data_IF_250011329489
#
_entry.id   IF_250011329489
#
_cell.length_a   1.000
_cell.length_b   1.000
_cell.length_c   1.000
_cell.angle_alpha   90.00
_cell.angle_beta   90.00
_cell.angle_gamma   90.00
#
_symmetry.space_group_name_H-M   'P 1'
#
loop_
_entity.id
_entity.type
_entity.pdbx_description
1 polymer ?
#
# COMPACT_ATOMS: atom_id res chain seq x y z
N UNK A 1 -40.56 -3.51 19.59
CA UNK A 1 -39.81 -2.34 18.68
C UNK A 1 -38.91 -1.30 19.20
N UNK A 2 -37.62 -1.98 18.49
CA UNK A 2 -36.08 -2.27 18.70
C UNK A 2 -35.76 -0.84 18.73
N UNK A 3 -34.90 -0.82 19.77
CA UNK A 3 -33.81 0.79 19.93
C UNK A 3 -32.74 1.34 18.95
N UNK A 4 -32.64 0.46 18.08
CA UNK A 4 -32.29 0.28 16.65
C UNK A 4 -32.76 1.53 15.67
N UNK A 5 -33.73 1.81 15.78
CA UNK A 5 -35.06 2.83 15.10
C UNK A 5 -34.59 4.24 15.17
N UNK A 6 -34.41 4.13 16.55
CA UNK A 6 -34.74 5.70 16.90
C UNK A 6 -33.28 6.31 17.09
N UNK A 7 -32.23 5.62 16.83
CA UNK A 7 -30.63 6.07 16.44
C UNK A 7 -30.65 6.67 15.08
N UNK A 8 -31.05 5.65 13.80
CA UNK A 8 -30.76 6.36 12.78
C UNK A 8 -31.35 7.54 12.57
N UNK A 9 -32.92 7.65 12.67
CA UNK A 9 -33.87 8.78 12.68
C UNK A 9 -33.21 10.47 13.21
N UNK A 10 -31.93 10.35 14.09
CA UNK A 10 -31.70 11.07 14.88
C UNK A 10 -30.47 11.46 14.08
N UNK A 11 -29.74 10.72 13.54
CA UNK A 11 -28.79 11.06 12.65
C UNK A 11 -28.72 12.22 11.57
N UNK A 12 -30.33 11.60 10.92
CA UNK A 12 -30.64 11.73 9.35
C UNK A 12 -31.44 13.29 9.80
N UNK A 13 -31.62 13.74 10.93
CA UNK A 13 -32.34 15.25 11.02
C UNK A 13 -31.34 15.66 11.55
N UNK A 14 -29.93 14.87 12.18
CA UNK A 14 -28.55 16.02 12.42
C UNK A 14 -28.02 16.56 11.42
N UNK A 15 -27.94 15.78 10.22
CA UNK A 15 -27.13 15.78 8.92
C UNK A 15 -28.12 17.19 8.32
N UNK A 16 -29.46 16.84 8.45
CA UNK A 16 -30.15 17.80 7.47
C UNK A 16 -29.65 19.75 8.00
N UNK A 17 -30.13 19.10 9.86
CA UNK A 17 -30.06 20.45 10.18
C UNK A 17 -28.51 21.26 9.93
N UNK A 18 -27.56 20.79 9.51
CA UNK A 18 -26.21 20.95 9.51
C UNK A 18 -25.96 21.38 7.60
N UNK A 19 -27.00 20.71 6.86
CA UNK A 19 -26.69 20.80 5.37
C UNK A 19 -27.93 22.28 4.95
N UNK A 20 -29.03 22.15 6.02
CA UNK A 20 -29.19 23.21 5.90
C UNK A 20 -28.69 25.13 6.12
N UNK A 21 -27.99 24.79 7.25
CA UNK A 21 -27.37 25.48 8.18
C UNK A 21 -26.02 26.28 7.35
N UNK A 22 -25.87 24.96 6.48
CA UNK A 22 -24.31 25.56 5.60
C UNK A 22 -25.06 26.26 4.44
N UNK A 23 -26.44 25.77 3.66
CA UNK A 23 -26.93 26.30 3.20
C UNK A 23 -27.38 28.19 3.29
N UNK A 24 -27.80 28.29 4.20
CA UNK A 24 -28.22 29.30 5.32
C UNK A 24 -26.58 30.31 4.67
N UNK A 25 -26.00 29.59 5.44
CA UNK A 25 -24.52 30.33 5.18
C UNK A 25 -24.13 30.97 3.98
N UNK A 26 -23.73 29.89 2.91
CA UNK A 26 -23.28 30.06 1.54
C UNK A 26 -24.43 31.25 0.96
N UNK A 27 -25.48 31.22 1.25
CA UNK A 27 -26.69 32.35 0.83
C UNK A 27 -26.65 33.52 1.25
N UNK A 28 -25.91 33.43 2.34
CA UNK A 28 -25.82 34.94 3.15
C UNK A 28 -25.02 36.27 2.31
N UNK A 29 -25.91 37.38 2.11
CA UNK A 29 -25.21 38.41 1.24
C UNK A 29 -23.47 38.75 1.79
N UNK A 30 -23.08 38.60 2.91
CA UNK A 30 -21.57 38.75 3.26
C UNK A 30 -20.84 37.22 2.72
N UNK A 31 -21.25 35.98 3.35
CA UNK A 31 -20.14 35.11 2.30
C UNK A 31 -20.07 34.91 1.06
N UNK A 32 -21.30 35.59 0.66
CA UNK A 32 -21.46 35.65 -0.64
C UNK A 32 -20.14 37.08 -1.83
N UNK A 33 -19.89 38.07 -0.95
CA UNK A 33 -19.42 38.94 -1.08
C UNK A 33 -17.87 38.61 -0.72
N UNK A 34 -17.40 38.11 0.49
CA UNK A 34 -16.18 37.21 0.81
C UNK A 34 -15.94 36.39 -0.44
N UNK A 35 -16.46 35.72 -0.85
CA UNK A 35 -16.40 34.48 -2.33
C UNK A 35 -16.21 35.48 -2.97
N UNK A 36 -16.55 36.27 -3.50
CA UNK A 36 -16.36 36.73 -4.97
C UNK A 36 -15.12 37.93 -4.69
N UNK A 37 -14.85 38.22 -3.38
CA UNK A 37 -13.40 38.61 -3.45
C UNK A 37 -12.43 37.83 -3.61
N UNK A 38 -12.82 36.77 -3.01
CA UNK A 38 -11.40 35.56 -3.24
C UNK A 38 -11.56 35.01 -4.66
N UNK A 39 -12.59 35.23 -5.63
CA UNK A 39 -12.44 34.65 -6.98
C UNK A 39 -11.55 35.52 -7.47
N UNK A 40 -12.47 37.02 -7.41
CA UNK A 40 -11.58 38.33 -8.20
C UNK A 40 -9.99 38.12 -7.54
N UNK A 41 -9.38 37.83 -6.30
CA UNK A 41 -8.28 37.47 -6.28
C UNK A 41 -7.35 36.85 -6.99
N UNK A 42 -8.02 35.26 -6.93
CA UNK A 42 -7.23 34.40 -7.51
C UNK A 42 -7.32 34.76 -9.32
N UNK A 43 -8.28 35.35 -9.76
CA UNK A 43 -8.32 36.03 -11.49
C UNK A 43 -7.26 37.18 -11.36
N UNK A 44 -6.94 37.68 -10.42
CA UNK A 44 -5.78 38.73 -10.77
C UNK A 44 -4.06 38.04 -11.07
N UNK A 45 -4.48 37.00 -10.06
CA UNK A 45 -3.33 36.39 -10.00
C UNK A 45 -2.44 35.68 -11.06
N UNK A 46 -3.46 35.39 -12.28
CA UNK A 46 -3.07 34.41 -12.94
C UNK A 46 -2.20 35.48 -14.33
N UNK A 47 -1.81 36.61 -14.18
CA UNK A 47 -0.85 37.38 -14.89
C UNK A 47 0.39 37.82 -14.65
N UNK A 48 0.84 36.93 -13.51
CA UNK A 48 2.20 37.31 -13.40
C UNK A 48 2.79 35.76 -12.59
N UNK A 49 2.92 34.88 -13.15
CA UNK A 49 4.23 33.55 -12.73
C UNK A 49 4.68 32.82 -14.14
N UNK A 50 5.49 33.11 -14.44
CA UNK A 50 6.77 32.31 -15.49
C UNK A 50 6.81 31.22 -14.03
N UNK A 51 7.14 29.91 -14.40
CA UNK A 51 7.12 28.75 -13.26
C UNK A 51 8.77 29.01 -12.85
N UNK A 52 8.99 29.43 -11.44
CA UNK A 52 9.85 29.18 -11.05
C UNK A 52 10.94 28.26 -11.43
N UNK A 53 11.76 28.87 -12.15
CA UNK A 53 13.21 27.56 -12.39
C UNK A 53 13.26 26.99 -10.75
N UNK A 54 14.07 25.37 -11.33
CA UNK A 54 14.74 25.07 -10.06
C UNK A 54 14.84 25.28 -9.25
N UNK A 55 15.26 25.69 -7.78
CA UNK A 55 16.10 26.54 -6.56
C UNK A 55 16.94 25.26 -6.50
N UNK A 56 18.46 25.88 -7.64
CA UNK A 56 19.59 24.89 -7.03
C UNK A 56 19.56 25.96 -5.64
N UNK A 57 19.70 25.00 -4.85
CA UNK A 57 20.04 25.10 -3.50
C UNK A 57 21.56 25.36 -3.36
N UNK A 58 22.07 26.59 -3.72
CA UNK A 58 23.04 27.56 -3.31
C UNK A 58 23.41 27.31 -1.70
N UNK A 59 24.58 26.06 -1.68
CA UNK A 59 25.08 25.74 -0.43
C UNK A 59 25.63 27.36 0.16
N UNK A 60 25.37 27.91 0.96
CA UNK A 60 25.95 28.95 1.55
C UNK A 60 25.45 29.80 2.54
N UNK A 61 25.01 28.29 4.03
CA UNK A 61 25.26 28.93 5.52
C UNK A 61 25.83 28.08 5.87
N UNK A 62 26.95 28.13 6.44
CA UNK A 62 27.24 26.44 7.58
C UNK A 62 26.53 26.82 9.14
N UNK A 63 25.63 26.13 9.38
CA UNK A 63 24.99 26.13 10.23
C UNK A 63 23.98 25.13 10.51
N UNK A 64 23.30 24.11 9.94
CA UNK A 64 22.66 23.25 9.90
C UNK A 64 23.25 22.23 10.37
N UNK A 65 22.72 21.51 11.70
CA UNK A 65 23.42 20.24 12.47
C UNK A 65 22.72 19.25 10.96
N UNK A 66 23.80 18.33 10.39
CA UNK A 66 22.91 16.89 9.82
C UNK A 66 22.72 16.19 10.74
N UNK A 67 21.33 15.62 10.32
CA UNK A 67 20.57 15.04 11.14
C UNK A 67 20.92 13.61 10.76
N UNK A 68 21.77 12.72 11.63
CA UNK A 68 22.51 11.29 10.91
C UNK A 68 21.77 10.41 11.56
N UNK A 69 20.68 10.19 10.91
CA UNK A 69 19.84 9.20 11.11
C UNK A 69 20.47 7.45 10.32
N UNK A 70 21.19 7.12 11.75
CA UNK A 70 22.31 6.13 11.26
C UNK A 70 21.49 4.57 11.71
N UNK A 71 19.94 4.32 11.26
CA UNK A 71 19.01 3.54 11.83
C UNK A 71 18.40 3.14 10.30
N UNK A 72 18.52 1.81 9.61
CA UNK A 72 18.00 1.19 8.53
C UNK A 72 16.06 1.51 9.27
N UNK A 73 15.03 1.52 8.05
CA UNK A 73 13.61 1.29 8.56
C UNK A 73 13.04 0.20 8.63
N UNK A 74 14.08 -0.96 8.49
CA UNK A 74 13.69 -2.53 9.37
C UNK A 74 14.06 -2.57 10.84
N UNK A 75 14.98 -1.25 11.25
CA UNK A 75 15.42 -1.55 12.61
C UNK A 75 14.18 -0.37 13.44
N UNK A 76 14.15 0.75 12.93
CA UNK A 76 12.81 1.60 13.35
C UNK A 76 11.82 1.16 13.38
N UNK A 77 11.45 0.24 12.14
CA UNK A 77 9.58 -0.25 12.86
C UNK A 77 9.94 -1.82 13.67
N UNK A 78 10.81 -2.49 13.58
CA UNK A 78 11.33 -3.57 14.88
C UNK A 78 11.76 -3.05 16.37
N UNK A 79 11.93 -1.82 16.38
CA UNK A 79 12.39 -0.84 17.72
C UNK A 79 10.61 -0.52 18.41
N UNK A 80 10.10 0.00 17.28
CA UNK A 80 8.27 0.15 17.66
C UNK A 80 7.59 -0.40 17.98
N UNK A 81 8.14 -2.32 17.94
CA UNK A 81 7.28 -3.21 18.19
C UNK A 81 7.45 -4.11 18.94
N UNK A 82 8.62 -3.94 19.83
CA UNK A 82 9.31 -4.80 20.77
C UNK A 82 8.31 -4.58 22.10
N UNK A 83 7.41 -3.87 22.73
CA UNK A 83 6.53 -3.88 23.78
C UNK A 83 5.25 -4.44 23.31
N UNK A 84 5.03 -5.17 22.41
CA UNK A 84 3.67 -5.42 21.88
C UNK A 84 3.36 -6.91 22.84
N UNK A 85 4.35 -7.35 22.98
CA UNK A 85 4.30 -8.89 23.78
C UNK A 85 4.12 -8.55 25.28
N UNK A 86 3.02 -7.77 25.85
CA UNK A 86 2.85 -8.40 26.99
C UNK A 86 1.07 -7.52 27.24
N UNK A 87 0.26 -8.32 27.12
CA UNK A 87 -0.86 -8.07 27.27
C UNK A 87 -1.20 -9.39 28.01
N UNK A 88 -1.09 -9.33 29.13
CA UNK A 88 -1.44 -10.67 30.34
C UNK A 88 -3.26 -10.93 30.23
N UNK A 89 -3.34 -11.58 29.78
CA UNK A 89 -4.94 -12.41 29.72
C UNK A 89 -5.29 -13.03 31.44
N UNK A 90 -5.83 -12.28 31.93
CA UNK A 90 -6.54 -12.58 32.91
C UNK A 90 -7.46 -13.68 33.15
N UNK A 91 -6.89 -14.98 33.53
CA UNK A 91 -7.84 -15.89 33.44
C UNK A 91 -9.15 -15.56 34.43
N UNK A 92 -10.20 -15.45 33.92
CA UNK A 92 -11.39 -16.20 34.66
C UNK A 92 -11.89 -17.57 34.36
N UNK A 93 -11.92 -18.20 35.13
CA UNK A 93 -12.39 -19.37 34.97
C UNK A 93 -14.01 -19.91 35.36
N UNK A 94 -14.31 -19.88 34.48
CA UNK A 94 -15.92 -20.96 34.84
C UNK A 94 -15.97 -22.24 34.10
N UNK A 95 -15.74 -23.09 35.46
CA UNK A 95 -16.14 -24.80 34.91
C UNK A 95 -17.25 -25.49 34.05
N UNK A 96 -16.97 -26.29 33.26
CA UNK A 96 -17.28 -27.38 34.27
C UNK A 96 -17.87 -27.86 32.15
N UNK A 97 -17.77 -29.67 32.23
CA UNK A 97 -16.53 -30.65 32.08
C UNK A 97 -16.77 -31.12 31.17
N UNK A 98 -14.99 -31.72 30.63
CA UNK A 98 -15.46 -32.88 30.04
C UNK A 98 -15.72 -34.14 30.01
N UNK A 99 -16.44 -34.72 28.83
CA UNK A 99 -16.83 -36.40 28.45
C UNK A 99 -16.36 -36.54 26.71
N UNK A 100 -15.78 -37.61 27.27
CA UNK A 100 -15.44 -38.28 26.07
C UNK A 100 -15.79 -38.79 24.94
N UNK A 101 -15.28 -39.00 24.00
CA UNK A 101 -15.60 -39.85 22.53
C UNK A 101 -17.00 -40.40 22.65
N UNK A 102 -17.64 -40.04 21.59
CA UNK A 102 -18.04 -40.79 20.32
C UNK A 102 -18.44 -40.99 18.91
N UNK A 103 -18.12 -41.30 18.08
CA UNK A 103 -18.73 -41.26 16.78
C UNK A 103 -19.88 -41.41 16.32
N UNK A 104 -20.46 -40.34 15.65
CA UNK A 104 -21.67 -40.25 14.53
C UNK A 104 -21.75 -39.33 13.82
N UNK A 105 -21.03 -39.93 12.51
CA UNK A 105 -21.86 -38.95 11.32
C UNK A 105 -23.40 -38.99 11.10
N UNK A 106 -23.67 -37.62 11.19
CA UNK A 106 -24.87 -36.82 11.06
C UNK A 106 -25.38 -36.53 9.16
N UNK A 107 -26.03 -37.48 8.82
CA UNK A 107 -26.53 -37.55 7.28
C UNK A 107 -27.64 -36.28 7.39
N UNK A 108 -27.10 -34.85 7.24
CA UNK A 108 -28.46 -33.74 6.72
C UNK A 108 -29.33 -34.58 5.66
N UNK A 109 -30.29 -34.80 6.08
CA UNK A 109 -31.95 -34.82 5.11
C UNK A 109 -31.99 -33.59 4.74
N UNK A 110 -32.21 -33.17 3.32
CA UNK A 110 -33.03 -32.09 3.29
C UNK A 110 -34.26 -32.33 2.22
N UNK A 111 -35.27 -32.94 2.50
CA UNK A 111 -36.81 -33.34 1.44
C UNK A 111 -37.42 -32.26 1.38
N UNK A 112 -37.35 -31.38 0.35
CA UNK A 112 -38.28 -30.47 -0.42
C UNK A 112 -39.28 -31.44 -1.50
N UNK A 113 -40.16 -31.74 -1.16
CA UNK A 113 -41.31 -31.96 -1.74
C UNK A 113 -41.81 -31.18 -2.89
N UNK A 114 -41.45 -31.31 -4.05
CA UNK A 114 -42.26 -30.26 -5.65
C UNK A 114 -42.55 -31.19 -6.30
N UNK A 115 -43.90 -31.68 -6.53
CA UNK A 115 -44.74 -32.41 -7.15
C UNK A 115 -44.37 -31.72 -8.67
N UNK A 116 -44.39 -32.91 -9.70
CA UNK A 116 -44.40 -32.79 -11.02
C UNK A 116 -43.20 -33.46 -11.80
N UNK A 117 -43.34 -34.31 -13.42
CA UNK A 117 -42.29 -34.95 -13.87
C UNK A 117 -41.37 -33.83 -14.47
N UNK A 118 -40.31 -32.93 -14.28
CA UNK A 118 -39.43 -32.25 -14.85
C UNK A 118 -38.79 -32.92 -14.89
N UNK A 119 -37.75 -33.66 -16.25
CA UNK A 119 -36.31 -33.71 -16.12
C UNK A 119 -35.14 -33.44 -14.92
N UNK A 120 -35.02 -34.06 -14.23
CA UNK A 120 -33.85 -34.11 -13.10
C UNK A 120 -32.72 -33.66 -13.78
N UNK A 121 -32.57 -32.72 -14.47
CA UNK A 121 -31.05 -31.68 -14.81
C UNK A 121 -30.41 -31.38 -13.40
N UNK A 122 -29.61 -32.46 -13.34
CA UNK A 122 -28.76 -32.67 -12.03
C UNK A 122 -27.76 -30.72 -12.18
N UNK A 123 -27.84 -30.06 -11.26
CA UNK A 123 -27.66 -28.62 -11.46
C UNK A 123 -25.85 -28.83 -10.67
N UNK A 124 -24.79 -28.95 -11.64
CA UNK A 124 -23.55 -29.11 -11.19
C UNK A 124 -23.38 -27.97 -10.98
N UNK A 125 -23.21 -27.27 -9.59
CA UNK A 125 -22.38 -26.17 -8.87
C UNK A 125 -21.27 -26.27 -9.05
N UNK A 126 -20.76 -25.81 -9.96
CA UNK A 126 -19.01 -25.79 -9.80
C UNK A 126 -18.27 -25.02 -8.52
N UNK A 127 -17.05 -25.42 -8.34
CA UNK A 127 -16.48 -24.38 -7.42
C UNK A 127 -16.95 -22.92 -6.88
N UNK A 128 -17.70 -22.44 -6.28
CA UNK A 128 -17.71 -21.29 -6.55
C UNK A 128 -16.57 -20.27 -5.35
N UNK A 129 -15.91 -21.02 -4.49
CA UNK A 129 -15.04 -20.63 -3.88
C UNK A 129 -13.58 -21.12 -4.14
N UNK A 130 -12.93 -20.27 -4.46
CA UNK A 130 -11.46 -20.80 -4.80
C UNK A 130 -10.41 -19.82 -3.75
N UNK A 131 -9.62 -20.86 -3.29
CA UNK A 131 -8.74 -19.96 -2.21
C UNK A 131 -7.73 -19.31 -3.83
N UNK A 132 -6.54 -18.82 -3.48
CA UNK A 132 -5.80 -18.70 -4.45
C UNK A 132 -4.95 -19.85 -5.06
N UNK A 133 -4.63 -20.81 -4.22
CA UNK A 133 -3.84 -21.87 -4.26
C UNK A 133 -4.70 -22.89 -5.64
N UNK A 134 -6.20 -22.71 -5.40
CA UNK A 134 -6.68 -23.29 -6.11
C UNK A 134 -7.81 -22.97 -7.04
N UNK A 135 -6.99 -21.66 -7.88
CA UNK A 135 -7.09 -21.49 -9.40
C UNK A 135 -6.14 -21.89 -10.17
N UNK A 136 -6.46 -23.01 -11.20
CA UNK A 136 -5.53 -23.29 -12.19
C UNK A 136 -6.50 -22.16 -12.78
N UNK A 137 -5.82 -21.19 -13.06
CA UNK A 137 -6.12 -20.89 -14.18
C UNK A 137 -5.99 -21.46 -15.09
N UNK A 138 -6.74 -22.06 -16.07
CA UNK A 138 -6.86 -22.97 -17.67
C UNK A 138 -5.76 -22.92 -18.13
N UNK A 139 -4.34 -22.62 -18.41
CA UNK A 139 -3.79 -22.57 -19.17
C UNK A 139 -3.27 -23.31 -20.02
N UNK A 140 -3.99 -23.19 -21.39
CA UNK A 140 -4.03 -23.42 -22.73
C UNK A 140 -2.21 -23.82 -22.93
N UNK A 141 -2.22 -25.58 -23.44
CA UNK A 141 -1.36 -25.92 -24.25
C UNK A 141 -0.31 -25.05 -24.97
N UNK A 142 -1.05 -24.15 -25.78
CA UNK A 142 -0.68 -23.31 -26.75
C UNK A 142 0.28 -21.95 -25.33
N UNK A 143 -0.24 -21.13 -24.96
CA UNK A 143 0.08 -20.42 -23.54
C UNK A 143 1.61 -21.02 -23.23
N UNK A 144 1.95 -22.53 -22.80
CA UNK A 144 2.70 -22.75 -22.23
C UNK A 144 3.75 -23.10 -23.09
N UNK A 145 3.67 -23.16 -24.45
CA UNK A 145 4.68 -23.77 -25.40
C UNK A 145 5.30 -22.01 -25.63
N UNK A 146 4.58 -20.76 -26.13
CA UNK A 146 4.62 -19.87 -25.53
C UNK A 146 5.67 -19.01 -24.93
N UNK A 147 5.40 -19.51 -23.45
CA UNK A 147 6.02 -19.12 -22.65
C UNK A 147 6.97 -19.65 -22.01
N UNK A 148 7.44 -20.73 -23.21
CA UNK A 148 8.80 -21.47 -22.99
C UNK A 148 9.37 -20.99 -24.41
N UNK A 149 9.47 -21.06 -25.46
CA UNK A 149 9.78 -20.18 -26.32
C UNK A 149 10.53 -19.01 -26.41
N UNK A 150 9.31 -18.15 -25.57
CA UNK A 150 10.54 -16.98 -25.02
C UNK A 150 11.31 -16.99 -24.19
N UNK A 151 10.94 -18.23 -23.25
CA UNK A 151 12.60 -18.29 -22.11
C UNK A 151 13.69 -18.58 -22.69
N UNK A 152 13.06 -19.86 -23.84
CA UNK A 152 14.69 -20.46 -24.52
C UNK A 152 14.88 -19.49 -25.34
N UNK A 153 14.32 -18.29 -25.77
CA UNK A 153 15.05 -17.06 -26.71
C UNK A 153 15.58 -16.36 -25.90
N UNK A 154 15.36 -15.97 -24.70
CA UNK A 154 16.18 -14.86 -24.12
C UNK A 154 17.33 -15.87 -23.21
N UNK A 155 17.50 -16.63 -22.71
CA UNK A 155 18.30 -17.74 -22.33
C UNK A 155 19.51 -18.26 -23.49
N UNK A 156 18.99 -18.40 -24.38
CA UNK A 156 19.96 -18.73 -25.57
C UNK A 156 20.83 -18.06 -26.11
N UNK A 157 19.90 -16.59 -26.17
CA UNK A 157 20.55 -15.62 -26.72
C UNK A 157 22.26 -14.84 -25.98
N UNK A 158 22.05 -15.20 -24.24
CA UNK A 158 22.74 -14.97 -23.54
C UNK A 158 24.45 -15.54 -23.23
N UNK A 159 25.41 -14.87 -23.28
CA UNK A 159 26.52 -15.96 -22.68
C UNK A 159 26.28 -17.04 -22.03
N UNK A 160 26.65 -17.87 -21.96
CA UNK A 160 26.77 -18.88 -20.97
C UNK A 160 24.97 -19.72 -20.46
N UNK A 161 24.29 -19.26 -21.05
CA UNK A 161 22.82 -19.59 -20.61
C UNK A 161 22.15 -18.73 -19.74
N UNK A 162 23.08 -17.88 -18.76
CA UNK A 162 22.92 -17.21 -17.99
C UNK A 162 21.92 -15.23 -18.13
N UNK A 163 21.54 -15.34 -17.30
CA UNK A 163 21.23 -13.59 -17.41
C UNK A 163 21.37 -12.84 -16.17
N UNK A 164 22.47 -12.10 -16.04
CA UNK A 164 22.07 -10.79 -15.28
C UNK A 164 20.96 -10.17 -14.58
N UNK A 165 21.00 -9.06 -14.06
CA UNK A 165 19.59 -8.41 -13.95
C UNK A 165 19.07 -7.51 -14.91
N UNK A 166 20.22 -6.88 -15.67
CA UNK A 166 19.48 -6.32 -16.83
C UNK A 166 19.24 -6.86 -17.60
N UNK A 167 19.64 -7.83 -18.33
CA UNK A 167 19.04 -9.19 -19.32
C UNK A 167 17.52 -9.79 -18.80
N UNK A 168 17.59 -10.14 -17.63
CA UNK A 168 16.35 -10.55 -16.67
C UNK A 168 15.29 -9.68 -17.35
N UNK A 169 15.40 -7.81 -17.73
CA UNK A 169 14.39 -7.17 -17.34
C UNK A 169 13.53 -7.62 -18.67
N UNK A 170 14.12 -7.91 -19.81
CA UNK A 170 12.91 -8.65 -20.99
C UNK A 170 12.01 -9.58 -20.37
N UNK A 171 12.52 -10.39 -19.52
CA UNK A 171 11.92 -11.40 -19.14
C UNK A 171 10.77 -10.94 -17.80
N UNK A 172 11.14 -10.12 -16.94
CA UNK A 172 10.04 -9.35 -16.34
C UNK A 172 9.06 -8.62 -17.17
N UNK A 173 9.25 -7.94 -18.17
CA UNK A 173 8.30 -7.17 -19.15
C UNK A 173 7.51 -7.53 -19.91
N UNK A 174 7.86 -9.00 -20.66
CA UNK A 174 7.48 -9.93 -21.79
C UNK A 174 6.84 -11.00 -21.25
N UNK A 175 7.41 -11.78 -20.60
CA UNK A 175 6.96 -13.02 -19.94
C UNK A 175 5.59 -12.26 -18.59
N UNK A 176 6.25 -11.84 -17.71
CA UNK A 176 5.57 -11.45 -16.40
C UNK A 176 4.35 -10.70 -16.21
N UNK A 177 4.75 -9.75 -17.57
CA UNK A 177 3.61 -8.61 -17.76
C UNK A 177 4.07 -8.07 -16.62
N UNK A 178 4.70 -7.71 -16.17
CA UNK A 178 4.95 -6.62 -15.04
C UNK A 178 5.93 -5.33 -15.90
N UNK A 179 6.07 -4.14 -15.43
CA UNK A 179 6.74 -3.38 -15.67
C UNK A 179 8.09 -3.32 -15.32
N UNK A 180 9.09 -2.14 -15.63
CA UNK A 180 10.50 -2.66 -15.65
C UNK A 180 10.84 -2.00 -13.97
N UNK A 181 9.81 -1.53 -13.04
CA UNK A 181 10.51 -1.83 -11.44
C UNK A 181 10.10 -2.63 -11.06
N UNK A 182 9.65 -3.81 -11.44
CA UNK A 182 9.43 -4.86 -10.96
C UNK A 182 10.52 -5.82 -10.96
N UNK A 183 11.76 -5.39 -11.92
CA UNK A 183 12.97 -6.16 -12.11
C UNK A 183 13.81 -6.66 -11.22
N UNK A 184 14.32 -5.58 -10.14
CA UNK A 184 15.32 -5.88 -9.23
C UNK A 184 14.78 -6.55 -7.85
N UNK A 185 12.95 -6.66 -7.84
CA UNK A 185 12.32 -7.51 -6.88
C UNK A 185 12.42 -8.88 -7.40
N UNK A 186 12.01 -9.12 -8.55
CA UNK A 186 11.56 -10.33 -9.00
C UNK A 186 13.07 -10.89 -9.23
N UNK A 187 14.26 -10.49 -9.66
CA UNK A 187 15.15 -10.97 -9.96
C UNK A 187 16.11 -11.28 -8.75
N UNK A 188 16.17 -10.76 -7.47
CA UNK A 188 16.16 -10.80 -6.35
C UNK A 188 15.85 -12.07 -5.51
N UNK A 189 14.24 -12.17 -5.80
CA UNK A 189 13.79 -13.36 -5.14
C UNK A 189 14.25 -14.42 -5.79
N UNK A 190 14.27 -14.40 -7.38
CA UNK A 190 14.71 -15.52 -7.81
C UNK A 190 16.32 -16.26 -7.44
N UNK A 191 16.71 -15.35 -7.48
CA UNK A 191 18.25 -15.43 -6.57
C UNK A 191 18.85 -15.79 -5.40
N UNK A 192 17.70 -15.22 -4.10
CA UNK A 192 17.87 -15.63 -2.95
C UNK A 192 17.44 -17.03 -3.19
N UNK A 193 16.70 -17.88 -3.68
CA UNK A 193 16.40 -19.24 -3.26
C UNK A 193 17.41 -20.49 -3.70
N UNK A 194 18.31 -20.14 -3.86
CA UNK A 194 19.33 -20.61 -3.92
C UNK A 194 21.02 -20.07 -4.37
N UNK A 195 21.50 -19.69 -2.74
CA UNK A 195 22.98 -18.70 -3.11
C UNK A 195 23.26 -19.00 -4.63
N UNK A 196 23.66 -18.42 -5.41
CA UNK A 196 23.82 -18.39 -6.46
C UNK A 196 25.30 -17.00 -6.82
N UNK A 197 26.49 -17.53 -7.03
CA UNK A 197 27.54 -17.52 -6.30
C UNK A 197 27.94 -15.84 -7.15
N UNK A 198 27.46 -15.62 -8.69
CA UNK A 198 27.92 -14.90 -9.85
C UNK A 198 26.73 -13.79 -10.20
N UNK A 199 25.61 -13.25 -9.24
CA UNK A 199 24.84 -12.39 -9.53
C UNK A 199 24.27 -12.73 -11.32
N UNK A 200 24.15 -14.53 -11.10
CA UNK A 200 23.60 -14.40 -13.07
C UNK A 200 22.22 -15.45 -12.40
N UNK A 201 21.60 -15.62 -12.86
CA UNK A 201 20.49 -16.53 -12.94
C UNK A 201 20.32 -17.75 -14.20
N UNK A 202 20.36 -18.85 -13.89
CA UNK A 202 20.40 -20.11 -14.99
C UNK A 202 18.89 -20.09 -15.32
N UNK A 203 18.87 -20.64 -16.66
CA UNK A 203 18.01 -21.21 -17.45
C UNK A 203 16.84 -22.06 -16.59
N UNK A 204 17.79 -23.10 -15.86
CA UNK A 204 17.19 -24.47 -15.43
C UNK A 204 17.22 -23.99 -13.68
N UNK A 205 17.44 -23.03 -13.11
CA UNK A 205 16.97 -22.32 -11.72
C UNK A 205 15.65 -21.81 -11.96
N UNK A 206 15.57 -20.41 -13.31
CA UNK A 206 14.26 -19.80 -13.44
C UNK A 206 13.56 -20.36 -13.59
N UNK A 207 13.36 -21.99 -15.05
CA UNK A 207 12.29 -22.21 -14.66
C UNK A 207 11.43 -23.19 -13.58
N UNK A 208 12.48 -23.70 -12.86
CA UNK A 208 11.90 -24.22 -11.27
C UNK A 208 11.16 -23.43 -10.39
N UNK A 209 11.78 -22.14 -10.92
CA UNK A 209 10.98 -20.97 -9.83
C UNK A 209 9.83 -20.15 -10.21
N UNK A 210 9.94 -20.37 -11.78
CA UNK A 210 8.60 -20.00 -12.34
C UNK A 210 7.16 -20.92 -12.47
N UNK A 211 7.67 -22.05 -12.09
CA UNK A 211 6.78 -23.44 -12.65
C UNK A 211 6.30 -23.12 -10.96
N UNK A 212 6.78 -22.80 -9.63
CA UNK A 212 6.59 -23.01 -8.47
C UNK A 212 5.67 -22.00 -8.03
N UNK A 213 5.82 -20.82 -8.71
CA UNK A 213 5.43 -19.12 -8.27
C UNK A 213 4.35 -18.66 -9.35
N UNK A 214 4.69 -18.97 -10.91
CA UNK A 214 4.16 -17.87 -11.45
C UNK A 214 3.02 -18.34 -13.04
N UNK A 215 3.93 -19.78 -12.84
CA UNK A 215 3.05 -20.75 -13.93
C UNK A 215 1.52 -20.66 -13.62
N UNK A 216 0.54 -21.36 -12.88
CA UNK A 216 -0.53 -21.51 -12.54
C UNK A 216 -1.19 -20.61 -12.32
N UNK A 217 -0.85 -19.39 -11.74
CA UNK A 217 -1.07 -18.29 -11.35
C UNK A 217 -0.93 -16.39 -12.41
N UNK A 218 -1.33 -16.43 -13.54
CA UNK A 218 -0.95 -15.58 -14.65
C UNK A 218 -1.50 -14.41 -14.28
N UNK A 219 -2.01 -14.03 -13.43
CA UNK A 219 -2.62 -12.68 -12.74
C UNK A 219 -1.64 -11.76 -12.80
N UNK A 220 -1.59 -10.67 -13.01
CA UNK A 220 -0.44 -9.68 -12.96
C UNK A 220 -0.18 -8.80 -11.04
N UNK A 221 -1.77 -8.74 -11.01
CA UNK A 221 -1.86 -8.76 -9.34
C UNK A 221 -1.32 -9.82 -8.42
N UNK A 222 -1.48 -10.50 -8.66
CA UNK A 222 -1.02 -11.67 -8.18
C UNK A 222 0.65 -11.62 -8.32
N UNK A 223 1.03 -11.60 -9.13
CA UNK A 223 2.70 -11.61 -9.18
C UNK A 223 3.16 -10.82 -8.68
N UNK A 224 2.67 -9.06 -8.74
CA UNK A 224 3.00 -7.95 -7.89
C UNK A 224 2.78 -8.61 -5.99
N UNK A 225 1.46 -8.79 -5.80
CA UNK A 225 1.59 -9.32 -4.68
C UNK A 225 2.35 -10.16 -3.98
N UNK A 226 2.63 -11.26 -4.76
CA UNK A 226 3.81 -12.52 -4.85
C UNK A 226 5.10 -12.13 -4.34
N UNK A 227 5.56 -10.83 -5.21
CA UNK A 227 6.91 -10.73 -5.32
C UNK A 227 7.03 -9.94 -3.92
N UNK A 228 6.23 -8.77 -3.18
CA UNK A 228 5.94 -8.22 -2.35
C UNK A 228 6.22 -8.49 -0.87
N UNK A 229 5.19 -9.75 -0.90
CA UNK A 229 5.14 -10.50 0.51
C UNK A 229 6.34 -11.05 0.92
N UNK A 230 6.97 -10.95 2.24
CA UNK A 230 7.69 -11.65 2.78
C UNK A 230 7.23 -12.94 3.69
N UNK A 231 8.47 -13.57 3.97
CA UNK A 231 8.52 -14.92 4.91
C UNK A 231 7.71 -14.03 6.62
N UNK A 232 7.17 -14.77 7.27
CA UNK A 232 7.05 -14.43 8.75
C UNK A 232 7.63 -14.73 9.47
N UNK A 233 8.71 -14.55 10.37
CA UNK A 233 9.02 -14.57 11.32
C UNK A 233 8.75 -15.62 12.72
N UNK A 234 7.08 -15.81 12.71
CA UNK A 234 6.48 -16.01 13.87
C UNK A 234 6.54 -17.82 13.83
N UNK A 235 7.19 -18.34 15.09
CA UNK A 235 7.72 -19.64 15.16
C UNK A 235 7.23 -20.38 14.89
N UNK A 236 8.58 -21.46 14.74
CA UNK A 236 8.81 -22.69 14.09
C UNK A 236 8.47 -23.10 12.79
N UNK A 237 7.52 -22.79 12.09
CA UNK A 237 7.47 -22.83 11.11
C UNK A 237 7.61 -21.14 9.95
N UNK A 238 8.44 -21.19 8.86
CA UNK A 238 8.57 -20.33 8.61
C UNK A 238 7.67 -20.36 7.24
N UNK A 239 6.61 -19.57 7.06
CA UNK A 239 5.29 -19.51 6.49
C UNK A 239 5.31 -18.33 5.52
N UNK A 240 4.61 -17.94 4.26
CA UNK A 240 4.60 -16.91 3.17
C UNK A 240 3.80 -16.19 3.86
N UNK A 241 3.84 -14.71 4.27
CA UNK A 241 2.22 -14.43 5.06
C UNK A 241 1.46 -13.76 3.47
N UNK A 242 0.32 -13.96 4.34
CA UNK A 242 -0.60 -14.16 3.41
C UNK A 242 -1.40 -12.19 3.41
N UNK A 243 -0.36 -11.57 3.43
CA UNK A 243 -0.85 -9.92 3.90
C UNK A 243 0.52 -9.42 3.32
N UNK A 244 0.61 -8.15 2.78
CA UNK A 244 1.45 -6.80 2.48
C UNK A 244 1.24 -5.51 3.39
N UNK A 245 2.21 -5.17 3.98
CA UNK A 245 2.77 -3.74 5.02
C UNK A 245 3.15 -3.23 3.85
N UNK A 246 3.24 -1.90 4.79
CA UNK A 246 3.95 -0.60 4.30
C UNK A 246 5.39 -0.70 4.15
N UNK A 247 6.55 -1.34 4.75
CA UNK A 247 7.80 -1.58 4.46
C UNK A 247 8.15 -2.40 3.21
N UNK A 248 6.83 -3.82 3.16
CA UNK A 248 7.52 -4.70 1.78
C UNK A 248 6.97 -3.83 0.77
N UNK A 249 6.79 -2.47 0.62
CA UNK A 249 6.74 -1.61 -0.75
C UNK A 249 8.18 -1.14 -0.64
N UNK A 250 9.51 -0.46 0.08
CA UNK A 250 10.10 0.03 0.15
C UNK A 250 11.16 -0.13 -1.09
N UNK A 251 11.65 -1.33 -1.06
CA UNK A 251 12.42 -1.82 -2.31
C UNK A 251 12.00 -1.73 -3.37
N UNK A 252 10.84 -1.79 -3.85
CA UNK A 252 10.40 -1.21 -5.26
C UNK A 252 9.97 0.39 -5.44
N UNK A 253 9.81 1.13 -4.40
CA UNK A 253 9.90 2.59 -4.55
C UNK A 253 11.14 2.98 -5.05
N UNK A 254 12.30 2.13 -4.29
CA UNK A 254 13.55 2.38 -3.74
C UNK A 254 14.23 2.51 -5.39
N UNK A 255 13.84 1.32 -6.42
CA UNK A 255 13.85 0.88 -7.64
C UNK A 255 12.90 1.98 -8.58
N UNK A 256 12.01 2.45 -8.42
CA UNK A 256 11.43 3.37 -9.03
C UNK A 256 11.89 4.58 -9.07
N UNK A 257 12.42 4.84 -8.03
CA UNK A 257 13.54 6.51 -7.69
C UNK A 257 15.17 5.96 -8.51
N UNK A 258 15.76 4.92 -8.32
CA UNK A 258 16.89 4.30 -9.23
C UNK A 258 16.93 4.37 -10.48
N UNK A 259 15.66 3.93 -11.43
CA UNK A 259 15.41 3.51 -12.51
C UNK A 259 14.69 4.59 -12.70
N UNK A 260 13.60 5.66 -12.97
CA UNK A 260 12.92 6.86 -13.54
C UNK A 260 13.91 8.15 -13.58
N UNK A 261 14.05 8.46 -14.86
CA UNK A 261 15.01 9.61 -15.05
C UNK A 261 14.38 10.83 -14.26
N UNK A 262 13.15 11.08 -14.69
CA UNK A 262 12.72 12.24 -13.67
C UNK A 262 12.58 12.24 -12.41
N UNK A 263 13.04 11.16 -11.71
CA UNK A 263 12.97 11.17 -10.13
C UNK A 263 14.58 10.94 -9.43
N UNK A 264 15.22 11.08 -10.59
CA UNK A 264 16.78 10.37 -10.06
C UNK A 264 17.21 11.19 -9.34
N UNK A 265 16.55 12.40 -9.30
CA UNK A 265 17.20 13.90 -8.41
C UNK A 265 17.30 13.84 -7.04
N UNK A 266 16.22 12.70 -6.78
CA UNK A 266 16.28 12.42 -5.05
C UNK A 266 17.44 11.48 -4.46
N UNK A 267 18.04 10.88 -5.31
CA UNK A 267 19.23 9.91 -4.96
C UNK A 267 20.16 10.99 -4.41
N UNK A 268 20.14 11.70 -5.09
CA UNK A 268 21.16 12.91 -4.45
C UNK A 268 21.09 13.84 -3.11
N UNK A 269 20.14 13.74 -2.77
CA UNK A 269 19.34 14.64 -1.22
C UNK A 269 19.19 13.57 -0.54
N UNK A 270 20.07 12.74 -0.04
CA UNK A 270 19.35 11.61 1.15
C UNK A 270 19.73 13.33 2.57
N UNK A 271 18.54 13.06 3.32
CA UNK A 271 17.80 11.94 3.60
C UNK A 271 16.38 12.45 3.28
N UNK A 272 16.09 13.32 2.25
CA UNK A 272 15.25 13.69 1.77
C UNK A 272 14.44 12.33 0.60
N UNK A 273 15.03 11.47 -0.11
CA UNK A 273 14.35 10.54 -0.61
C UNK A 273 13.48 9.35 0.27
N UNK A 274 13.77 8.97 1.41
CA UNK A 274 12.80 8.70 2.48
C UNK A 274 11.87 9.16 2.45
N UNK A 275 11.91 9.97 3.35
CA UNK A 275 10.36 11.03 3.29
C UNK A 275 9.28 10.85 2.15
N UNK A 276 10.15 11.00 0.75
CA UNK A 276 9.53 11.06 -0.45
C UNK A 276 8.87 9.61 -0.57
N UNK A 277 9.27 8.46 -0.61
CA UNK A 277 9.57 6.72 -0.25
C UNK A 277 8.11 6.80 0.58
N UNK A 278 8.00 7.11 2.03
CA UNK A 278 7.39 6.51 2.90
C UNK A 278 6.19 7.70 2.85
N UNK A 279 5.98 9.07 2.28
CA UNK A 279 4.70 9.38 1.03
C UNK A 279 3.99 8.94 0.48
N UNK A 280 4.86 8.18 -0.57
CA UNK A 280 4.55 7.56 -1.61
C UNK A 280 3.00 6.38 -1.00
N UNK A 281 4.38 5.81 0.03
CA UNK A 281 3.72 4.21 0.56
C UNK A 281 2.46 4.42 0.85
N UNK A 282 2.61 5.75 2.01
CA UNK A 282 1.32 6.14 3.53
C UNK A 282 0.08 6.54 1.73
N UNK A 283 0.51 7.07 1.07
CA UNK A 283 -0.70 7.20 -0.23
C UNK A 283 -1.59 6.45 -0.90
N UNK A 284 -0.42 5.09 -1.41
CA UNK A 284 -0.87 3.89 -1.80
C UNK A 284 -1.84 3.55 -0.80
N UNK A 285 -1.44 3.15 0.72
CA UNK A 285 -2.27 2.48 1.94
C UNK A 285 -3.55 3.26 1.82
N UNK A 286 -3.33 4.52 1.89
CA UNK A 286 -4.60 5.20 2.81
C UNK A 286 -5.88 5.37 1.06
N UNK A 287 -5.46 5.09 -0.05
CA UNK A 287 -6.23 4.95 -1.29
C UNK A 287 -6.46 3.61 -1.05
N UNK A 288 -6.08 2.41 -0.66
CA UNK A 288 -6.04 0.77 -1.02
C UNK A 288 -6.05 0.06 0.20
N UNK A 289 -6.01 0.27 0.94
CA UNK A 289 -6.21 -0.01 2.40
C UNK A 289 -7.30 -0.14 3.23
N UNK A 290 -8.76 0.10 2.36
CA UNK A 290 -9.76 0.51 3.40
C UNK A 290 -10.07 0.23 4.81
N UNK A 291 -9.90 -1.06 5.43
CA UNK A 291 -9.74 -1.87 6.30
C UNK A 291 -9.42 -1.21 7.39
N UNK A 292 -8.05 -0.25 6.90
CA UNK A 292 -7.48 0.58 8.08
C UNK A 292 -6.61 -0.17 8.71
N UNK A 293 -5.95 -1.23 8.52
CA UNK A 293 -5.02 -1.90 9.20
C UNK A 293 -3.88 -2.18 9.20
N UNK A 294 -3.68 -1.62 8.57
CA UNK A 294 -2.02 -1.74 7.60
C UNK A 294 -1.38 -2.83 7.09
N UNK A 295 -2.53 -3.86 7.43
CA UNK A 295 -2.32 -5.01 6.11
C UNK A 295 -3.18 -5.11 5.10
N UNK A 296 -2.77 -5.26 3.66
CA UNK A 296 -3.00 -4.99 2.39
C UNK A 296 -3.37 -7.06 2.10
N UNK A 297 -4.38 -7.38 2.11
CA UNK A 297 -4.32 -8.64 1.58
C UNK A 297 -4.72 -9.03 -0.15
N UNK A 298 -4.54 -10.12 -0.39
CA UNK A 298 -4.53 -10.00 -2.23
C UNK A 298 -5.93 -9.43 -2.58
N UNK A 299 -6.62 -10.06 -1.62
CA UNK A 299 -8.18 -9.53 -2.40
C UNK A 299 -7.99 -8.17 -2.19
N UNK A 300 -7.61 -7.09 -1.17
CA UNK A 300 -7.59 -5.59 -1.82
C UNK A 300 -6.50 -5.44 -2.58
N UNK A 301 -5.09 -6.10 -2.64
CA UNK A 301 -4.36 -5.81 -3.75
C UNK A 301 -4.97 -5.79 -4.93
N UNK A 302 -5.92 -6.82 -6.05
CA UNK A 302 -6.15 -7.20 -7.06
C UNK A 302 -6.92 -5.70 -7.25
N UNK A 303 -7.64 -5.38 -6.03
CA UNK A 303 -8.90 -3.71 -6.55
C UNK A 303 -8.04 -2.80 -6.50
N UNK A 304 -7.01 -2.91 -6.00
CA UNK A 304 -6.22 -1.42 -6.23
C UNK A 304 -5.45 -1.50 -7.63
N UNK A 305 -5.38 0.28 -7.91
CA UNK A 305 -4.78 0.83 -8.94
C UNK A 305 -3.43 0.72 -8.83
N UNK A 306 -2.68 0.05 -7.88
CA UNK A 306 -1.06 0.47 -7.94
C UNK A 306 -0.11 -0.37 -9.08
N UNK A 307 -0.70 -1.03 -9.50
CA UNK A 307 -0.02 -1.80 -10.41
C UNK A 307 -0.15 -1.33 -11.66
N UNK A 308 -1.32 -0.67 -11.85
CA UNK A 308 -2.02 0.52 -13.28
C UNK A 308 -0.96 1.33 -12.57
N UNK A 309 -0.91 2.17 -11.63
CA UNK A 309 -0.36 3.52 -11.42
C UNK A 309 1.37 3.68 -11.65
N UNK A 310 2.05 2.25 -11.86
CA UNK A 310 3.23 1.81 -11.65
C UNK A 310 3.00 1.91 -12.94
N UNK A 311 2.37 1.18 -14.10
CA UNK A 311 2.28 0.79 -15.42
C UNK A 311 2.25 2.42 -16.08
N UNK A 312 1.64 3.37 -15.91
CA UNK A 312 1.12 5.05 -15.91
C UNK A 312 2.77 5.50 -16.19
N UNK A 313 3.87 5.35 -14.51
CA UNK A 313 4.20 5.84 -14.39
C UNK A 313 5.90 5.88 -14.86
N UNK A 314 5.51 4.10 -16.03
CA UNK A 314 6.36 4.31 -16.24
C UNK A 314 6.36 4.25 -18.36
N UNK A 315 5.34 5.09 -18.43
CA UNK A 315 5.25 5.80 -19.67
C UNK A 315 5.43 7.64 -19.71
N UNK A 316 5.08 7.96 -18.54
CA UNK A 316 5.68 8.90 -17.92
C UNK A 316 6.87 9.70 -18.04
N UNK A 317 7.92 10.39 -18.90
CA UNK A 317 8.98 10.88 -19.01
C UNK A 317 9.22 12.07 -18.11
N UNK A 318 9.13 13.15 -17.79
CA UNK A 318 8.67 14.69 -17.28
C UNK A 318 8.11 14.13 -15.99
N UNK A 319 8.98 15.16 -15.06
CA UNK A 319 8.43 15.13 -13.73
C UNK A 319 6.97 15.52 -13.62
N UNK A 320 6.64 16.74 -14.45
CA UNK A 320 5.01 17.15 -13.94
C UNK A 320 3.94 16.81 -14.65
N UNK A 321 4.51 15.39 -15.35
CA UNK A 321 3.68 14.31 -16.04
C UNK A 321 3.32 13.31 -14.92
N UNK A 322 4.04 13.45 -14.19
CA UNK A 322 4.23 12.12 -12.51
C UNK A 322 2.69 12.99 -11.69
N UNK A 323 1.86 11.43 -12.04
CA UNK A 323 0.70 11.67 -11.34
C UNK A 323 -0.25 10.64 -10.24
N UNK A 324 -0.63 10.43 -9.86
CA UNK A 324 -0.95 9.46 -8.57
C UNK A 324 -0.45 9.30 -7.29
N UNK A 325 0.12 8.33 -7.30
CA UNK A 325 1.12 8.34 -5.59
C UNK A 325 2.56 8.91 -5.68
N UNK A 326 3.08 9.05 -7.11
CA UNK A 326 4.28 9.31 -7.49
C UNK A 326 4.32 10.56 -7.62
N UNK A 327 3.24 11.43 -7.73
CA UNK A 327 3.51 13.12 -7.56
C UNK A 327 4.27 13.86 -6.66
N UNK A 328 5.45 14.25 -6.91
CA UNK A 328 6.31 14.75 -6.33
C UNK A 328 6.16 16.21 -5.84
N UNK A 329 5.26 17.36 -6.34
CA UNK A 329 4.47 18.54 -5.91
C UNK A 329 3.77 18.18 -4.66
N UNK A 330 2.91 17.13 -4.91
CA UNK A 330 2.06 16.82 -3.39
C UNK A 330 3.19 15.97 -2.70
N UNK A 331 3.79 15.31 -2.60
CA UNK A 331 4.65 15.05 -1.60
C UNK A 331 5.63 16.42 -0.93
N UNK A 332 5.85 17.29 -1.42
CA UNK A 332 6.53 18.67 -0.92
C UNK A 332 5.74 19.15 -0.39
N UNK A 333 4.50 19.32 -0.93
CA UNK A 333 3.65 20.15 0.10
C UNK A 333 3.26 19.48 1.28
N UNK A 334 2.91 18.00 1.56
CA UNK A 334 2.98 17.16 2.79
C UNK A 334 3.74 17.66 3.37
N UNK A 335 5.09 17.17 2.96
CA UNK A 335 6.10 17.38 3.55
C UNK A 335 6.52 18.94 4.23
N UNK A 336 6.28 20.35 3.12
CA UNK A 336 6.27 21.40 3.36
C UNK A 336 5.60 21.83 4.93
N UNK A 337 4.06 21.13 4.65
CA UNK A 337 3.26 21.37 5.95
C UNK A 337 3.41 20.50 7.24
N UNK A 338 4.10 19.62 6.85
CA UNK A 338 4.96 18.89 8.19
C UNK A 338 6.04 19.53 8.87
N UNK A 339 7.14 20.33 8.10
CA UNK A 339 8.19 21.10 9.06
C UNK A 339 7.34 22.08 9.17
N UNK A 340 6.52 22.74 8.91
CA UNK A 340 5.94 23.85 8.69
C UNK A 340 5.35 23.65 10.59
N UNK A 341 4.63 22.55 11.12
CA UNK A 341 4.00 21.94 11.95
C UNK A 341 5.23 21.92 13.38
N UNK A 342 6.17 20.70 12.68
CA UNK A 342 7.33 20.14 13.62
C UNK A 342 8.44 21.24 13.71
N UNK A 343 8.17 22.47 14.25
CA UNK A 343 9.22 23.42 14.94
C UNK A 343 10.61 22.67 15.40
N UNK A 344 10.48 21.77 16.62
CA UNK A 344 11.51 21.31 17.04
C UNK A 344 12.23 20.27 15.99
N UNK A 345 11.81 19.44 14.78
CA UNK A 345 12.44 19.09 14.05
C UNK A 345 12.53 17.23 14.67
N UNK A 346 12.25 16.71 15.30
CA UNK A 346 12.49 15.78 15.72
C UNK A 346 11.49 14.62 14.96
N UNK A 347 10.80 14.57 14.17
CA UNK A 347 9.78 14.15 13.05
C UNK A 347 9.01 13.87 13.85
N UNK A 348 8.06 14.43 15.13
CA UNK A 348 7.21 14.01 15.72
C UNK A 348 6.05 14.97 15.72
N UNK A 349 5.32 15.14 15.40
CA UNK A 349 4.23 15.91 15.70
C UNK A 349 2.91 16.19 16.97
N UNK A 350 3.33 16.76 18.27
CA UNK A 350 2.36 16.79 19.26
C UNK A 350 0.89 17.49 19.00
N UNK A 351 0.02 16.90 19.88
CA UNK A 351 -1.14 17.66 20.18
C UNK A 351 -1.18 19.58 20.02
N UNK A 352 -0.41 19.85 20.33
CA UNK A 352 0.08 21.52 20.66
C UNK A 352 0.27 21.83 18.87
N UNK A 353 0.98 20.78 18.15
CA UNK A 353 1.46 21.70 16.54
C UNK A 353 0.03 21.17 15.95
N UNK A 354 -0.51 19.75 15.91
CA UNK A 354 -1.38 19.82 15.03
C UNK A 354 -2.41 21.38 15.51
N UNK A 355 -2.52 21.33 16.91
CA UNK A 355 -3.93 22.55 17.11
C UNK A 355 -3.26 23.88 16.10
N UNK A 356 -2.03 24.22 16.24
CA UNK A 356 -1.40 25.30 14.65
C UNK A 356 -2.01 24.64 13.54
N UNK A 357 -2.21 23.86 13.16
CA UNK A 357 -2.56 23.59 11.86
C UNK A 357 -3.62 24.21 10.68
N UNK A 358 -3.44 25.13 10.24
CA UNK A 358 -4.45 25.85 9.58
C UNK A 358 -4.52 26.96 9.95
N UNK A 359 -3.92 27.64 11.16
CA UNK A 359 -3.95 28.82 11.70
C UNK A 359 -5.25 28.53 12.63
N UNK A 360 -4.82 27.31 13.54
CA UNK A 360 -6.08 26.98 14.57
C UNK A 360 -7.19 26.73 14.43
N UNK A 361 -7.44 26.35 13.00
CA UNK A 361 -8.91 26.15 12.18
C UNK A 361 -9.40 25.31 12.89
N UNK A 362 -8.56 23.76 13.60
CA UNK A 362 -9.34 22.92 13.67
C UNK A 362 -9.72 22.69 15.20
N UNK A 363 -10.56 22.78 16.03
CA UNK A 363 -11.31 22.65 17.24
C UNK A 363 -10.28 21.77 18.19
N UNK A 364 -10.40 22.24 19.65
CA UNK A 364 -9.82 21.28 20.37
C UNK A 364 -9.89 19.54 20.31
N UNK A 365 -11.61 19.23 20.51
CA UNK A 365 -12.20 18.58 20.26
C UNK A 365 -11.74 17.39 19.01
N UNK A 366 -11.59 18.05 17.81
CA UNK A 366 -11.33 17.53 16.66
C UNK A 366 -9.67 17.06 16.71
N UNK A 367 -8.97 17.91 17.61
CA UNK A 367 -7.45 17.74 17.73
C UNK A 367 -7.40 16.71 18.40
N UNK A 368 -7.86 16.39 19.53
CA UNK A 368 -7.95 14.80 20.10
C UNK A 368 -8.36 13.66 20.05
N UNK A 369 -9.58 14.09 19.16
CA UNK A 369 -10.18 13.02 17.93
C UNK A 369 -9.12 12.16 17.46
N UNK A 370 -8.37 13.15 16.46
CA UNK A 370 -6.98 12.46 15.93
C UNK A 370 -6.27 12.29 16.69
N UNK A 371 -5.67 12.64 17.41
CA UNK A 371 -4.58 12.54 19.07
C UNK A 371 -4.87 10.50 19.19
N UNK A 372 -6.14 10.53 19.76
CA UNK A 372 -6.57 9.40 20.00
C UNK A 372 -7.03 8.15 18.69
N UNK A 373 -6.66 8.58 17.67
CA UNK A 373 -6.81 7.92 16.55
C UNK A 373 -8.21 6.58 15.92
N UNK A 374 -8.97 7.48 16.52
CA UNK A 374 -10.49 7.61 16.48
C UNK A 374 -10.43 7.32 14.85
N UNK A 375 -9.77 7.89 13.88
CA UNK A 375 -10.26 8.37 12.31
C UNK A 375 -9.47 7.25 11.89
N UNK A 376 -8.21 7.09 12.25
CA UNK A 376 -7.31 5.59 11.93
C UNK A 376 -6.50 5.64 12.88
N UNK A 377 -6.41 4.42 13.28
CA UNK A 377 -5.90 3.61 14.56
C UNK A 377 -4.09 4.11 13.97
N UNK A 378 -3.62 5.00 14.38
CA UNK A 378 -2.31 5.82 14.26
C UNK A 378 -1.50 4.55 15.28
N UNK A 379 -0.51 4.18 14.57
CA UNK A 379 0.91 4.08 15.34
C UNK A 379 1.43 4.79 16.26
N UNK A 380 1.15 4.87 17.51
CA UNK A 380 1.31 5.95 18.19
C UNK A 380 2.04 4.90 19.03
N UNK A 381 3.66 5.95 19.43
CA UNK A 381 4.32 5.38 20.36
C UNK A 381 3.47 5.34 21.60
N UNK A 382 3.73 4.03 22.04
CA UNK A 382 3.30 3.42 23.30
C UNK A 382 3.32 4.70 24.27
N UNK A 383 2.25 5.14 24.75
CA UNK A 383 2.33 6.21 26.48
C UNK A 383 2.43 7.61 25.84
N UNK A 384 2.23 7.84 24.27
CA UNK A 384 2.45 9.25 23.64
C UNK A 384 1.43 9.67 22.70
N UNK A 385 0.76 10.87 23.16
CA UNK A 385 -0.13 11.44 22.48
C UNK A 385 0.21 12.05 21.52
N UNK A 386 1.31 11.12 20.38
CA UNK A 386 2.56 11.94 19.58
C UNK A 386 2.27 11.27 18.19
N UNK A 387 2.17 11.99 16.77
CA UNK A 387 1.91 11.36 15.40
C UNK A 387 3.37 11.09 14.87
N UNK A 388 4.01 10.07 14.89
CA UNK A 388 5.66 10.12 14.27
C UNK A 388 5.58 9.71 12.62
N UNK A 389 6.36 10.35 12.33
CA UNK A 389 6.24 10.54 10.37
C UNK A 389 6.33 9.18 10.29
N UNK A 390 7.13 7.77 10.88
CA UNK A 390 7.16 6.87 10.04
C UNK A 390 5.19 5.89 10.19
N UNK A 391 5.59 5.23 9.29
CA UNK A 391 4.42 4.80 8.65
C UNK A 391 4.75 3.20 8.56
#
# INVERSE_FOLDING_TARGET
MSLDNMSQDNYCQRRQCIDDSLRKWLLSPATQAYLRSMIETCNNKNKVAKAPSPMIIKTADKDHPVLELSLTSIDRWNLLNKDTISCTEKSSKESSPKKSAEKHQKKCINTVDVCGPALATTIIIKPFYCSVNSLPQQISNEELVQDMQMIDKYFNESNNFALNENGFSAITMELCKLNRFWNGQLFKKVCSDKHLSNNEISKKHFLEWWQENFLYIRNKHWRGFNLLRQFTPQRAQSSMREYVVPCDFECLINEVIDTHKALSFLRQHKPFDQFYIETVIARMFYSNNKKCNGRMTFSEFSHCDIISSLERLDQQNELEEITDYFNYQHFYVIYSKFIELDSNRDLVVETTDIAQYANATLTSQVVERIMTGVPRTLHLRSGTNCISANV
#
